data_IF_271723538526
#
_entry.id   IF_271723538526
#
_cell.length_a   1.000
_cell.length_b   1.000
_cell.length_c   1.000
_cell.angle_alpha   90.00
_cell.angle_beta   90.00
_cell.angle_gamma   90.00
#
_symmetry.space_group_name_H-M   'P 1'
#
loop_
_entity.id
_entity.type
_entity.pdbx_description
1 polymer ?
#
# COMPACT_ATOMS: atom_id res chain seq x y z
N UNK A 1 28.64 -17.00 0.77
CA UNK A 1 27.57 -16.41 0.37
C UNK A 1 26.76 -15.39 0.27
N UNK A 2 25.95 -14.87 -0.99
CA UNK A 2 25.72 -13.81 -1.22
C UNK A 2 24.24 -13.08 -1.30
N UNK A 3 23.83 -11.80 -0.83
CA UNK A 3 22.70 -11.63 -0.52
C UNK A 3 22.69 -9.80 -1.37
N UNK A 4 21.58 -9.73 -1.81
CA UNK A 4 21.16 -8.62 -2.45
C UNK A 4 19.80 -8.13 -1.69
N UNK A 5 19.34 -6.82 -1.28
CA UNK A 5 18.60 -5.71 -1.13
C UNK A 5 18.52 -4.46 -1.83
N UNK A 6 17.22 -3.88 -1.67
CA UNK A 6 17.10 -2.48 -1.95
C UNK A 6 16.84 -2.39 -3.31
N UNK A 7 17.15 -1.43 -4.13
CA UNK A 7 16.93 -1.06 -5.05
C UNK A 7 17.56 -1.50 -6.80
N UNK A 8 18.56 -2.70 -5.99
CA UNK A 8 19.59 -2.92 -6.77
C UNK A 8 18.37 -4.36 -7.17
N UNK A 9 17.70 -4.91 -6.48
CA UNK A 9 16.97 -6.61 -5.98
C UNK A 9 16.02 -6.71 -6.59
N UNK A 10 15.51 -7.62 -7.56
CA UNK A 10 14.46 -8.06 -8.18
C UNK A 10 13.72 -9.13 -6.95
N UNK A 11 12.58 -8.98 -7.24
CA UNK A 11 11.34 -10.65 -7.00
C UNK A 11 10.54 -10.84 -7.71
N UNK A 12 10.18 -12.16 -8.10
CA UNK A 12 9.71 -12.39 -8.76
C UNK A 12 9.41 -11.42 -10.55
N UNK A 13 10.23 -11.24 -11.07
CA UNK A 13 10.60 -10.25 -11.83
C UNK A 13 10.21 -9.33 -11.85
N UNK A 14 9.99 -8.39 -10.71
CA UNK A 14 10.03 -6.92 -10.33
C UNK A 14 11.14 -6.35 -9.45
N UNK A 15 11.26 -5.76 -10.09
CA UNK A 15 12.44 -4.22 -9.37
C UNK A 15 11.33 -3.03 -8.61
N UNK A 16 10.83 -3.50 -7.18
CA UNK A 16 10.30 -2.70 -6.79
C UNK A 16 10.94 -1.12 -6.26
N UNK A 17 12.51 -0.80 -5.81
CA UNK A 17 12.69 0.85 -6.28
C UNK A 17 12.35 1.77 -4.98
N UNK A 18 11.34 1.07 -4.28
CA UNK A 18 10.46 1.99 -2.57
C UNK A 18 10.93 1.62 -1.72
N UNK A 19 10.75 2.24 -0.64
CA UNK A 19 11.97 2.64 0.51
C UNK A 19 11.26 1.74 1.64
N UNK A 20 9.78 0.90 2.00
CA UNK A 20 9.32 0.06 2.24
C UNK A 20 9.75 -1.17 1.95
N UNK A 21 9.97 -1.63 0.44
CA UNK A 21 10.76 -2.87 -0.10
C UNK A 21 12.43 -2.67 0.36
N UNK A 22 12.75 -1.56 0.31
CA UNK A 22 14.14 -1.75 0.20
C UNK A 22 14.36 -2.17 1.98
N UNK A 23 13.72 -1.67 2.86
CA UNK A 23 13.71 -1.94 4.47
C UNK A 23 13.47 -3.13 4.71
N UNK A 24 12.58 -3.76 3.93
CA UNK A 24 12.07 -5.31 4.31
C UNK A 24 12.81 -5.96 3.58
N UNK A 25 13.61 -5.96 2.96
CA UNK A 25 14.60 -6.49 2.08
C UNK A 25 16.24 -6.99 2.72
N UNK A 26 16.09 -6.10 2.97
CA UNK A 26 17.48 -5.29 4.02
C UNK A 26 17.78 -6.29 5.44
N UNK A 27 16.27 -5.72 6.14
CA UNK A 27 15.80 -6.79 7.17
C UNK A 27 16.14 -8.26 7.50
N UNK A 28 15.49 -8.89 5.96
CA UNK A 28 15.36 -10.04 5.55
C UNK A 28 16.63 -10.75 5.71
N UNK A 29 17.72 -10.10 4.46
CA UNK A 29 18.86 -10.32 4.01
C UNK A 29 20.29 -10.46 5.51
N UNK A 30 19.59 -8.99 6.47
CA UNK A 30 20.47 -9.23 7.47
C UNK A 30 20.11 -10.36 8.29
N UNK A 31 19.02 -10.67 8.70
CA UNK A 31 18.96 -12.13 9.40
C UNK A 31 19.44 -13.13 8.83
N UNK A 32 19.57 -13.34 7.55
CA UNK A 32 19.80 -14.67 7.21
C UNK A 32 21.32 -14.68 6.76
N UNK A 33 21.76 -13.35 6.57
CA UNK A 33 23.39 -13.66 7.00
C UNK A 33 23.95 -13.64 8.80
N UNK A 34 22.86 -13.93 9.67
CA UNK A 34 23.57 -14.00 11.16
C UNK A 34 22.82 -15.68 11.39
N UNK A 35 22.41 -16.32 10.03
CA UNK A 35 22.22 -17.66 10.29
C UNK A 35 20.28 -18.00 10.45
N UNK A 36 19.61 -16.91 10.60
CA UNK A 36 17.82 -17.15 10.44
C UNK A 36 17.78 -17.09 8.98
N UNK A 37 16.62 -17.56 8.94
CA UNK A 37 15.85 -17.85 7.84
C UNK A 37 14.68 -17.76 7.58
N UNK A 38 13.74 -16.21 7.03
CA UNK A 38 12.98 -15.29 6.94
C UNK A 38 13.46 -15.50 5.24
N UNK A 39 11.92 -15.60 4.81
CA UNK A 39 11.77 -15.78 3.43
C UNK A 39 10.92 -14.05 3.33
N UNK A 40 11.11 -13.79 2.13
CA UNK A 40 10.80 -12.34 1.63
C UNK A 40 9.19 -12.82 0.67
N UNK A 41 8.19 -12.36 1.09
CA UNK A 41 6.99 -12.36 -0.13
C UNK A 41 6.09 -11.17 -0.66
N UNK A 42 7.38 -10.20 -0.58
CA UNK A 42 6.99 -9.38 -1.71
C UNK A 42 6.15 -8.08 -1.16
N UNK A 43 6.60 -7.21 -1.06
CA UNK A 43 5.99 -5.43 -0.80
C UNK A 43 4.64 -4.94 -1.67
N UNK A 44 3.62 -4.69 -0.64
CA UNK A 44 2.78 -3.38 -1.30
C UNK A 44 3.48 -2.50 -1.92
N UNK A 45 3.49 -2.24 -3.51
CA UNK A 45 3.95 -1.00 -4.21
C UNK A 45 3.08 0.18 -3.05
N UNK A 46 3.98 1.07 -2.57
CA UNK A 46 3.19 2.24 -1.96
C UNK A 46 4.57 3.35 -2.71
N UNK A 47 3.77 4.93 -2.69
CA UNK A 47 4.26 6.15 -2.89
C UNK A 47 3.71 7.15 -1.93
N UNK A 48 4.87 7.55 -1.24
CA UNK A 48 4.81 9.19 -1.01
C UNK A 48 4.86 9.88 -1.51
N UNK A 49 4.74 11.01 -1.98
CA UNK A 49 5.27 12.86 -1.88
C UNK A 49 5.01 13.58 -1.86
N UNK A 50 5.23 14.50 -1.15
CA UNK A 50 4.97 15.77 -0.61
C UNK A 50 5.99 16.88 -1.45
N UNK A 51 4.82 17.36 -2.08
CA UNK A 51 5.01 18.50 -2.92
C UNK A 51 3.83 19.19 -2.78
N UNK A 52 4.73 20.55 -2.50
CA UNK A 52 3.83 22.03 -2.23
C UNK A 52 2.58 22.18 -0.92
N UNK A 53 2.96 21.56 0.01
CA UNK A 53 1.45 21.53 0.86
C UNK A 53 0.78 20.93 0.94
N UNK A 54 0.91 20.13 0.07
CA UNK A 54 -0.08 18.42 0.05
C UNK A 54 0.19 17.42 0.10
N UNK A 55 0.19 16.69 0.79
CA UNK A 55 0.40 14.97 1.33
C UNK A 55 -0.21 14.07 0.13
N UNK A 56 0.95 13.63 -0.77
CA UNK A 56 0.15 12.67 -1.33
C UNK A 56 0.71 10.92 -0.77
N UNK A 57 -0.31 10.33 -0.90
CA UNK A 57 0.19 8.75 -0.39
C UNK A 57 -0.83 7.49 -1.45
N UNK A 58 0.17 6.90 -1.75
CA UNK A 58 -1.03 5.88 -2.94
C UNK A 58 -0.40 4.58 -2.39
N UNK A 59 -1.14 3.44 -2.44
CA UNK A 59 -0.80 1.93 -2.50
C UNK A 59 -1.69 0.71 -3.53
N UNK A 60 -0.75 -0.05 -3.72
CA UNK A 60 -1.47 -1.37 -4.48
C UNK A 60 -1.61 -0.54 -6.17
N UNK A 61 -2.72 -1.53 -6.98
CA UNK A 61 -3.43 -0.99 -8.17
C UNK A 61 -4.55 0.27 -7.54
N UNK A 62 -3.81 1.29 -8.19
CA UNK A 62 -4.71 2.30 -8.19
C UNK A 62 -5.92 2.66 -9.19
N UNK A 63 -6.36 1.91 -10.37
CA UNK A 63 -6.73 1.67 -10.96
C UNK A 63 -6.96 2.57 -11.95
N UNK A 64 -5.97 3.01 -12.64
CA UNK A 64 -5.72 3.98 -13.13
C UNK A 64 -6.75 4.10 -14.45
N UNK A 65 -6.94 2.95 -15.04
CA UNK A 65 -8.11 2.87 -16.25
C UNK A 65 -9.65 3.48 -16.15
N UNK A 66 -9.77 2.94 -14.68
CA UNK A 66 -11.19 3.17 -13.78
C UNK A 66 -12.30 1.64 -14.29
N UNK A 67 -11.22 0.73 -13.93
CA UNK A 67 -12.05 -0.78 -14.66
C UNK A 67 -12.42 -1.46 -13.07
N UNK A 68 -12.19 -0.98 -12.23
CA UNK A 68 -13.09 -1.23 -10.84
C UNK A 68 -13.85 -1.04 -9.95
N UNK A 69 -14.29 -1.54 -9.48
CA UNK A 69 -15.29 -0.89 -8.48
C UNK A 69 -14.42 0.01 -7.42
N UNK A 70 -14.45 1.62 -7.17
CA UNK A 70 -14.08 2.68 -6.26
C UNK A 70 -15.06 3.33 -5.38
N UNK A 71 -14.43 3.56 -4.19
CA UNK A 71 -15.01 4.34 -3.43
C UNK A 71 -14.44 5.51 -3.27
N UNK A 72 -15.35 6.50 -3.53
CA UNK A 72 -14.01 7.69 -3.38
C UNK A 72 -14.94 9.32 -2.74
N UNK A 73 -14.39 9.45 -1.69
CA UNK A 73 -14.57 10.53 -0.67
C UNK A 73 -13.66 12.08 -1.54
N UNK A 74 -14.13 13.22 -1.73
CA UNK A 74 -13.43 14.73 -2.26
C UNK A 74 -14.24 15.58 -1.26
N UNK A 75 -13.25 16.38 -0.87
CA UNK A 75 -13.21 17.63 -0.45
C UNK A 75 -12.49 18.58 -1.17
N UNK A 76 -12.97 20.23 -0.75
CA UNK A 76 -12.21 21.21 -0.87
C UNK A 76 -10.65 20.95 -1.14
N UNK A 77 -10.05 20.14 -0.04
CA UNK A 77 -8.30 19.64 -0.05
C UNK A 77 -8.28 18.35 -0.07
N UNK A 78 -9.28 17.63 -0.03
CA UNK A 78 -9.02 15.82 0.30
C UNK A 78 -9.58 15.07 -0.48
N UNK A 79 -8.67 14.18 -1.44
CA UNK A 79 -9.38 13.28 -1.85
C UNK A 79 -8.42 11.57 -1.60
N UNK A 80 -9.61 11.08 -1.70
CA UNK A 80 -9.25 9.64 -0.76
C UNK A 80 -9.99 8.88 -2.14
N UNK A 81 -9.51 7.93 -2.47
CA UNK A 81 -9.69 6.46 -3.62
C UNK A 81 -9.48 5.28 -3.04
N UNK A 82 -10.32 4.45 -2.47
CA UNK A 82 -10.26 3.22 -2.37
C UNK A 82 -10.41 2.00 -3.57
N UNK A 83 -9.73 1.62 -4.21
CA UNK A 83 -10.35 0.72 -5.16
C UNK A 83 -10.47 -0.97 -4.59
N UNK A 84 -11.43 -1.63 -5.17
CA UNK A 84 -11.93 -2.76 -4.94
C UNK A 84 -12.09 -3.95 -6.03
N UNK A 85 -11.08 -4.87 -5.64
CA UNK A 85 -11.59 -6.18 -6.99
C UNK A 85 -11.78 -7.42 -6.38
N UNK A 86 -13.06 -8.06 -6.48
CA UNK A 86 -13.99 -9.38 -5.96
C UNK A 86 -13.95 -8.82 -4.57
N UNK A 87 -14.33 -7.95 -4.43
CA UNK A 87 -14.88 -7.54 -2.83
C UNK A 87 -13.48 -7.33 -2.35
N UNK A 88 -12.18 -7.19 -2.72
CA UNK A 88 -11.43 -7.19 -1.82
C UNK A 88 -10.26 -5.49 -2.37
N UNK A 89 -9.65 -4.97 -1.49
CA UNK A 89 -9.01 -3.69 -1.46
C UNK A 89 -7.83 -4.37 -1.96
N UNK A 90 -7.95 -3.26 -3.21
CA UNK A 90 -6.43 -3.41 -3.98
C UNK A 90 -5.52 -2.48 -4.23
N UNK A 91 -6.36 -1.48 -3.95
CA UNK A 91 -5.51 0.00 -3.94
C UNK A 91 -5.81 1.14 -3.37
N UNK A 92 -5.33 2.06 -3.00
CA UNK A 92 -5.98 3.60 -2.72
C UNK A 92 -4.79 4.95 -3.17
N UNK A 93 -5.60 5.67 -3.25
CA UNK A 93 -4.78 7.24 -3.11
C UNK A 93 -5.75 7.95 -2.17
N UNK A 94 -4.60 8.71 -1.52
CA UNK A 94 -4.87 9.66 -0.11
C UNK A 94 -4.44 11.17 -0.73
N UNK A 95 -4.86 12.31 -0.67
CA UNK A 95 -4.23 13.19 -0.94
C UNK A 95 -4.86 14.14 0.11
N UNK A 96 -4.24 15.26 0.24
CA UNK A 96 -4.63 16.09 1.30
C UNK A 96 -4.29 15.91 2.66
N UNK A 97 -4.98 14.87 2.98
CA UNK A 97 -5.13 14.15 4.36
C UNK A 97 -4.73 12.65 4.15
N UNK A 98 -3.49 11.59 4.79
CA UNK A 98 -3.32 10.54 4.33
C UNK A 98 -3.40 10.08 6.08
N UNK A 99 -4.32 10.19 6.59
CA UNK A 99 -4.42 9.77 7.77
C UNK A 99 -5.17 8.26 7.81
N UNK A 100 -5.22 7.44 7.97
CA UNK A 100 -5.07 5.60 7.60
C UNK A 100 -4.37 4.93 6.71
N UNK A 101 -3.43 5.66 5.87
CA UNK A 101 -2.70 5.07 4.85
C UNK A 101 -2.18 4.12 5.37
N UNK A 102 -1.27 3.73 6.64
CA UNK A 102 -0.69 2.66 6.99
C UNK A 102 -1.68 1.41 7.53
N UNK A 103 -3.30 1.68 7.60
CA UNK A 103 -3.75 0.69 7.72
C UNK A 103 -4.67 0.18 6.36
N UNK A 104 -4.85 1.03 5.06
CA UNK A 104 -5.11 0.87 3.65
C UNK A 104 -3.76 -0.18 3.31
N UNK A 105 -2.41 0.21 3.39
CA UNK A 105 -1.56 -0.57 2.49
C UNK A 105 -1.40 -2.03 3.50
N UNK A 106 -1.64 -2.23 4.47
CA UNK A 106 -2.22 -3.43 5.56
C UNK A 106 -3.20 -4.26 4.65
N UNK A 107 -4.10 -3.46 4.59
CA UNK A 107 -5.64 -4.60 4.05
C UNK A 107 -5.27 -4.51 2.84
N UNK A 108 -4.22 -3.98 1.68
CA UNK A 108 -4.12 -4.03 0.40
C UNK A 108 -3.10 -5.41 0.62
N UNK A 109 -2.44 -5.69 1.59
CA UNK A 109 -1.42 -6.81 1.72
C UNK A 109 -2.23 -7.93 2.25
N UNK A 110 -3.22 -7.65 3.12
CA UNK A 110 -3.99 -9.00 3.41
C UNK A 110 -4.95 -8.97 2.54
N UNK A 111 -5.12 -8.56 1.76
CA UNK A 111 -6.42 -8.45 0.49
C UNK A 111 -7.11 -8.99 1.64
N UNK A 112 -7.56 -8.09 2.24
CA UNK A 112 -8.77 -8.02 3.28
C UNK A 112 -10.70 -8.03 2.29
N UNK A 113 -11.11 -8.99 2.37
CA UNK A 113 -12.80 -9.33 2.40
C UNK A 113 -13.54 -7.71 3.11
N UNK A 114 -14.12 -6.83 1.90
CA UNK A 114 -14.66 -5.83 2.44
C UNK A 114 -16.02 -5.59 1.29
N UNK A 115 -17.02 -7.16 1.50
CA UNK A 115 -17.91 -7.31 0.80
C UNK A 115 -19.74 -6.48 1.83
N UNK A 116 -19.26 -6.31 3.18
CA UNK A 116 -20.29 -6.03 4.16
C UNK A 116 -19.73 -4.79 4.50
N UNK A 117 -18.79 -3.68 4.23
CA UNK A 117 -18.55 -2.80 4.95
C UNK A 117 -18.29 -1.68 3.71
N UNK A 118 -18.30 -1.92 2.21
CA UNK A 118 -17.92 -1.67 1.20
C UNK A 118 -18.24 0.53 1.07
N UNK A 119 -19.61 -0.17 1.19
CA UNK A 119 -19.96 1.99 1.31
C UNK A 119 -19.63 2.48 2.81
N UNK A 120 -19.46 1.49 3.71
CA UNK A 120 -18.84 2.60 5.10
C UNK A 120 -17.31 3.06 4.37
N UNK A 121 -16.49 2.49 4.19
CA UNK A 121 -14.76 2.07 4.07
C UNK A 121 -14.53 3.74 4.13
N UNK A 122 -15.61 4.99 3.62
CA UNK A 122 -15.10 6.10 3.35
C UNK A 122 -16.23 6.97 4.07
N UNK A 123 -16.80 6.80 4.78
CA UNK A 123 -18.02 7.50 5.26
C UNK A 123 -17.63 8.29 6.37
N UNK A 124 -17.90 9.70 6.91
CA UNK A 124 -17.95 10.42 7.91
C UNK A 124 -17.82 9.70 8.78
N UNK A 125 -16.54 9.75 9.93
CA UNK A 125 -16.93 8.52 11.40
C UNK A 125 -16.53 7.30 11.39
N UNK A 126 -16.03 6.62 10.05
CA UNK A 126 -15.70 5.14 9.59
C UNK A 126 -13.70 5.49 9.78
N UNK A 127 -13.68 5.20 11.01
CA UNK A 127 -11.98 5.07 11.20
C UNK A 127 -11.49 4.02 11.55
N UNK A 128 -10.05 3.34 10.41
CA UNK A 128 -9.60 2.49 10.60
C UNK A 128 -8.78 1.84 12.04
N UNK A 129 -8.71 2.58 12.81
CA UNK A 129 -8.37 2.52 13.86
C UNK A 129 -9.00 1.55 15.02
N UNK A 130 -9.10 1.10 14.94
CA UNK A 130 -9.26 -0.70 15.47
C UNK A 130 -8.59 -1.16 16.44
#
# INVERSE_FOLDING_TARGET
>A
DIYAAGDVAEFEGMPYGIWPAAMEQGKIAGNNMAGGDMVYEGTVMANTLKVVGVDLASAGNIDAENEFESQVFTDENIYKKIVIENDKITGCIMLGDTKGFSIMTKAISERVDVSKIKNQILSAGFNFDG
#
